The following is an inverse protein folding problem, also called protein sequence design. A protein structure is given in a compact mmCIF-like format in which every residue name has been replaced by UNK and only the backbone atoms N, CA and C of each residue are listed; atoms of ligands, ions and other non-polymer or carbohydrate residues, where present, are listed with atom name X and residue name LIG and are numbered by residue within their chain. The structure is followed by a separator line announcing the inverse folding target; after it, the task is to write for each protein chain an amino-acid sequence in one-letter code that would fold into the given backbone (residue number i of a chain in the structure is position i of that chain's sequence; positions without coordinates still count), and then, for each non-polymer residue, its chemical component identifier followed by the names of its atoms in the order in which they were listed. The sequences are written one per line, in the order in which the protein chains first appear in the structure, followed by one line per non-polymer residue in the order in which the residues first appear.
data_IF_301066055835
#
_entry.id   IF_301066055835
#
_cell.length_a   1.000
_cell.length_b   1.000
_cell.length_c   1.000
_cell.angle_alpha   90.00
_cell.angle_beta   90.00
_cell.angle_gamma   90.00
#
_symmetry.space_group_name_H-M   'P 1'
#
loop_
_entity.id
_entity.type
_entity.pdbx_description
1 polymer ?
#
# COMPACT_ATOMS: atom_id res chain seq x y z
N UNK A 1 -2.16 -16.37 -7.43
CA UNK A 1 -2.76 -15.97 -6.04
C UNK A 1 -2.14 -14.35 -6.61
N UNK A 2 -3.26 -13.57 -6.13
CA UNK A 2 -2.57 -11.83 -6.33
C UNK A 2 -1.86 -11.45 -5.04
N UNK A 3 -0.96 -10.73 -5.24
CA UNK A 3 -0.04 -10.09 -3.74
C UNK A 3 -1.51 -8.58 -3.75
N UNK A 4 -2.44 -8.61 -3.47
CA UNK A 4 -3.43 -7.70 -3.71
C UNK A 4 -4.10 -7.92 -1.96
N UNK A 5 -4.06 -6.53 -1.27
CA UNK A 5 -4.91 -6.39 -0.74
C UNK A 5 -6.37 -5.86 -0.71
N UNK A 6 -7.21 -6.62 -0.23
CA UNK A 6 -8.76 -6.36 -0.41
C UNK A 6 -9.55 -6.28 0.85
N UNK A 7 -10.57 -4.97 0.63
CA UNK A 7 -11.43 -4.89 1.53
C UNK A 7 -12.71 -5.25 0.92
N UNK A 8 -13.92 -6.40 1.23
CA UNK A 8 -15.25 -6.80 1.33
C UNK A 8 -15.88 -6.51 2.27
N UNK A 9 -17.12 -5.72 1.61
CA UNK A 9 -18.19 -5.54 2.16
C UNK A 9 -19.18 -6.87 2.81
N UNK A 10 -19.61 -7.05 3.65
CA UNK A 10 -21.16 -8.07 3.66
C UNK A 10 -21.61 -8.91 3.17
N UNK A 11 -21.70 -8.63 1.93
CA UNK A 11 -21.97 -9.33 0.75
C UNK A 11 -20.73 -10.09 -0.41
N UNK A 12 -19.49 -9.34 0.23
CA UNK A 12 -18.11 -9.97 -0.16
C UNK A 12 -17.79 -9.21 -1.59
N UNK A 13 -18.60 -7.91 -2.17
CA UNK A 13 -18.50 -6.85 -3.08
C UNK A 13 -16.81 -6.64 -2.35
N UNK A 14 -16.12 -6.23 -3.37
CA UNK A 14 -14.94 -5.18 -3.29
C UNK A 14 -14.65 -4.01 -2.91
N UNK A 15 -14.73 -3.36 -1.92
CA UNK A 15 -15.27 -2.03 -1.41
C UNK A 15 -13.51 -0.53 -1.82
N UNK A 16 -12.70 -1.32 -1.20
CA UNK A 16 -11.71 -1.17 -1.46
C UNK A 16 -9.85 -2.33 -2.19
N UNK A 17 -9.09 -1.68 -2.67
CA UNK A 17 -8.28 -2.66 -2.88
C UNK A 17 -6.88 -1.79 -3.10
N UNK A 18 -5.74 -2.33 -3.10
CA UNK A 18 -4.36 -1.85 -3.19
C UNK A 18 -4.02 -1.33 -4.85
N UNK A 19 -5.26 -1.64 -5.81
CA UNK A 19 -5.15 -0.76 -6.71
C UNK A 19 -4.83 -2.15 -8.54
N UNK A 20 -3.41 -1.89 -7.55
CA UNK A 20 -2.59 -3.04 -8.60
C UNK A 20 -2.80 -4.87 -8.27
N UNK A 21 -3.02 -5.31 -9.44
CA UNK A 21 -2.89 -6.93 -9.12
C UNK A 21 -0.96 -7.28 -9.16
N UNK A 22 -0.49 -7.68 -8.11
CA UNK A 22 0.37 -7.85 -8.06
C UNK A 22 0.88 -9.44 -8.13
N UNK A 23 1.43 -9.87 -9.15
CA UNK A 23 1.74 -11.40 -9.31
C UNK A 23 2.92 -11.93 -8.41
N UNK A 24 2.55 -12.78 -7.43
CA UNK A 24 2.97 -13.09 -5.74
C UNK A 24 2.51 -14.38 -5.94
N UNK A 25 3.49 -15.85 -6.32
CA UNK A 25 3.16 -17.33 -5.47
C UNK A 25 2.23 -17.00 -3.72
N UNK A 26 3.13 -16.25 -2.92
CA UNK A 26 2.81 -16.34 -1.75
C UNK A 26 3.33 -14.77 -1.04
N UNK A 27 2.37 -14.16 -0.61
CA UNK A 27 2.80 -12.98 0.65
C UNK A 27 2.18 -12.94 1.44
N UNK A 28 2.49 -11.58 2.57
CA UNK A 28 1.74 -11.47 3.47
C UNK A 28 2.00 -9.98 4.07
N UNK A 29 0.78 -9.09 4.70
CA UNK A 29 0.97 -8.11 5.24
C UNK A 29 1.42 -8.14 6.53
N UNK A 30 2.28 -7.18 6.91
CA UNK A 30 3.08 -6.74 7.90
C UNK A 30 2.58 -5.05 8.06
N UNK A 31 2.86 -5.22 9.73
CA UNK A 31 2.25 -3.29 10.18
C UNK A 31 4.09 -3.44 11.10
N UNK A 32 4.66 -2.52 10.29
CA UNK A 32 5.97 -2.31 11.02
C UNK A 32 6.34 -1.36 11.94
N UNK A 33 7.39 -1.33 12.61
CA UNK A 33 7.29 -0.96 13.84
C UNK A 33 6.87 0.93 13.74
N UNK A 34 7.36 1.24 12.48
CA UNK A 34 7.65 2.68 11.83
C UNK A 34 5.64 3.30 11.56
N UNK A 35 4.55 2.22 11.48
CA UNK A 35 3.48 2.58 11.65
C UNK A 35 3.58 2.12 9.75
N UNK A 36 4.31 1.68 9.00
CA UNK A 36 3.78 1.78 7.74
C UNK A 36 3.32 0.13 7.49
N UNK A 37 2.40 -0.04 7.02
CA UNK A 37 1.59 -1.60 6.84
C UNK A 37 2.18 -1.54 4.94
N UNK A 38 2.76 -2.89 4.80
CA UNK A 38 3.50 -3.39 3.42
C UNK A 38 2.50 -4.98 3.29
N UNK A 39 2.40 -5.21 1.90
CA UNK A 39 2.38 -6.57 1.33
C UNK A 39 3.69 -6.71 0.63
N UNK A 40 4.13 -7.58 1.63
CA UNK A 40 5.98 -8.69 0.92
C UNK A 40 5.23 -9.40 0.23
N UNK A 41 6.05 -9.88 -1.03
CA UNK A 41 6.65 -10.95 -1.42
C UNK A 41 7.45 -12.26 -1.13
N UNK A 42 7.21 -13.21 -0.29
CA UNK A 42 7.49 -13.96 0.25
C UNK A 42 9.01 -14.81 -0.47
N UNK A 43 8.80 -14.67 -1.36
CA UNK A 43 10.31 -15.00 -2.45
C UNK A 43 11.33 -14.13 -2.69
N UNK A 44 10.82 -13.04 -3.41
CA UNK A 44 11.65 -11.95 -3.73
C UNK A 44 11.93 -11.29 -2.21
N UNK A 45 11.48 -10.92 -1.50
CA UNK A 45 10.93 -10.27 -0.07
C UNK A 45 10.56 -8.36 -1.06
N UNK A 46 10.62 -8.62 -1.73
CA UNK A 46 10.80 -7.08 -2.57
C UNK A 46 8.58 -6.92 -1.62
N UNK A 47 8.41 -5.21 -1.44
CA UNK A 47 7.30 -4.70 -1.22
C UNK A 47 6.85 -4.70 -2.08
N UNK A 48 5.24 -5.37 -2.68
CA UNK A 48 4.26 -4.99 -3.14
C UNK A 48 3.66 -3.90 -3.34
N UNK A 49 3.44 -3.74 -1.90
CA UNK A 49 2.75 -2.28 -1.69
C UNK A 49 2.92 -1.84 -0.34
N UNK A 50 2.87 -0.61 -0.01
CA UNK A 50 3.31 0.10 1.27
C UNK A 50 2.40 1.01 1.15
N UNK A 51 1.34 1.78 2.54
CA UNK A 51 0.78 2.35 3.30
C UNK A 51 1.71 4.01 2.99
N UNK A 52 2.98 4.30 3.34
CA UNK A 52 3.42 5.51 2.63
C UNK A 52 3.50 6.28 1.60
N UNK A 53 3.22 5.26 0.48
CA UNK A 53 3.30 5.76 -0.76
C UNK A 53 1.87 6.51 -1.25
N UNK A 54 0.69 6.11 0.00
CA UNK A 54 -0.51 6.50 0.10
C UNK A 54 -1.33 7.34 1.21
N UNK A 55 -0.37 8.51 0.92
CA UNK A 55 -0.87 9.15 2.36
C UNK A 55 -1.56 9.30 2.58
N UNK A 56 -2.77 10.07 3.61
CA UNK A 56 -3.75 10.38 3.71
C UNK A 56 -3.74 12.13 4.86
N UNK A 57 -4.28 12.14 5.97
CA UNK A 57 -4.33 13.32 6.37
C UNK A 57 -3.06 13.81 7.37
N UNK A 58 -2.50 12.65 7.81
CA UNK A 58 -1.43 12.85 9.09
C UNK A 58 0.54 12.58 8.46
N UNK A 59 1.62 12.89 8.55
CA UNK A 59 2.56 12.45 8.18
C UNK A 59 3.28 11.76 9.20
N UNK A 60 3.51 10.45 9.08
CA UNK A 60 3.90 9.72 10.03
C UNK A 60 5.78 9.49 10.07
N UNK A 61 6.19 9.76 11.14
CA UNK A 61 7.70 9.62 11.37
C UNK A 61 8.22 8.42 10.40
N UNK A 62 9.56 8.81 9.36
CA UNK A 62 9.91 7.96 8.27
C UNK A 62 9.05 8.16 7.10
N UNK A 63 7.40 8.31 6.94
CA UNK A 63 7.11 8.37 5.45
C UNK A 63 7.92 10.31 4.79
N UNK A 64 7.61 9.92 3.56
CA UNK A 64 7.88 11.40 2.78
C UNK A 64 7.13 11.80 2.02
N UNK A 65 6.88 13.51 1.93
CA UNK A 65 5.79 14.32 0.91
C UNK A 65 7.03 14.08 -0.42
N UNK A 66 6.61 13.61 -1.49
CA UNK A 66 7.86 13.71 -3.21
C UNK A 66 6.41 14.03 -4.02
N UNK A 67 6.76 14.14 -5.16
CA UNK A 67 6.63 14.56 -6.26
C UNK A 67 7.89 13.53 -6.92
N UNK A 68 6.86 12.30 -7.49
CA UNK A 68 7.52 12.09 -8.86
C UNK A 68 7.51 12.62 -10.29
N UNK A 69 8.02 13.46 -10.51
CA UNK A 69 7.99 14.30 -11.79
C UNK A 69 8.10 13.40 -13.20
N UNK A 70 9.11 12.76 -13.18
CA UNK A 70 8.78 11.30 -14.46
C UNK A 70 7.55 10.56 -14.43
N UNK A 71 6.77 10.13 -13.53
CA UNK A 71 5.72 9.20 -13.50
C UNK A 71 4.16 10.14 -12.91
N UNK A 72 4.38 11.32 -12.31
CA UNK A 72 3.57 12.25 -12.16
C UNK A 72 2.69 12.45 -10.63
N UNK A 73 3.34 11.09 -10.36
CA UNK A 73 2.83 10.21 -9.07
C UNK A 73 2.94 11.84 -7.90
N UNK A 74 1.77 12.23 -7.04
CA UNK A 74 2.22 12.96 -6.06
C UNK A 74 1.66 12.07 -4.64
N UNK A 75 3.04 12.04 -3.90
CA UNK A 75 2.55 11.95 -2.24
C UNK A 75 2.58 13.01 -1.34
N UNK A 76 0.69 13.37 -0.99
CA UNK A 76 0.12 14.75 -0.45
C UNK A 76 -0.42 14.27 0.55
N UNK A 77 -0.74 15.27 1.55
CA UNK A 77 -1.81 14.88 2.51
C UNK A 77 -2.89 15.79 2.44
N UNK A 78 -4.15 15.01 2.17
CA UNK A 78 -5.56 15.59 1.69
C UNK A 78 -6.25 15.62 3.28
N UNK A 79 -7.35 16.36 3.55
CA UNK A 79 -7.68 16.61 4.06
C UNK A 79 -9.11 15.96 4.92
N UNK A 80 -9.71 15.84 5.79
CA UNK A 80 -10.67 15.26 6.16
C UNK A 80 -12.05 15.78 5.35
#
# INVERSE_FOLDING_TARGET
RNGSLILLDERQDVIWSTGETYTSKKCHAELLDTGNLVVLDDVSGNALWQSFENLDNTLLPQSSLTYDTAHGKKRVLTTW
#
